data_IF_542562357660
#
_entry.id   IF_542562357660
#
_cell.length_a   1.000
_cell.length_b   1.000
_cell.length_c   1.000
_cell.angle_alpha   90.00
_cell.angle_beta   90.00
_cell.angle_gamma   90.00
#
_symmetry.space_group_name_H-M   'P 1'
#
loop_
_entity.id
_entity.type
_entity.pdbx_description
1 polymer ?
#
# COMPACT_ATOMS: atom_id res chain seq x y z
N UNK A 1 -0.20 -3.86 -7.31
CA UNK A 1 -0.56 -4.89 -6.38
C UNK A 1 -2.12 -4.61 -5.71
N UNK A 2 -3.19 -5.04 -5.79
CA UNK A 2 -4.61 -4.58 -4.97
C UNK A 2 -4.53 -4.76 -3.25
N UNK A 3 -5.14 -3.90 -3.46
CA UNK A 3 -4.81 -3.78 -1.28
C UNK A 3 -6.45 -3.19 -0.74
N UNK A 4 -6.81 -3.32 -0.03
CA UNK A 4 -7.88 -2.49 0.80
C UNK A 4 -7.17 -2.39 2.38
N UNK A 5 -7.58 -0.64 2.19
CA UNK A 5 -7.67 -0.72 3.71
C UNK A 5 -9.21 -0.64 4.49
N UNK A 6 -8.50 -1.17 5.89
CA UNK A 6 -9.59 -1.74 6.80
C UNK A 6 -9.56 -0.56 8.09
N UNK A 7 -10.61 -0.52 8.72
CA UNK A 7 -10.54 -0.09 9.65
C UNK A 7 -10.39 -1.20 10.72
N UNK A 8 -10.01 -0.84 12.22
CA UNK A 8 -9.68 -1.96 13.68
C UNK A 8 -11.30 -2.93 13.68
N UNK A 9 -12.25 -2.22 13.54
CA UNK A 9 -13.36 -2.90 13.08
C UNK A 9 -13.67 -3.95 12.29
N UNK A 10 -12.40 -3.64 11.40
CA UNK A 10 -12.73 -4.93 10.24
C UNK A 10 -13.77 -4.13 8.98
N UNK A 11 -13.57 -2.50 9.09
CA UNK A 11 -14.64 -2.50 7.66
C UNK A 11 -13.79 -1.71 6.97
N UNK A 12 -14.23 -2.54 5.60
CA UNK A 12 -12.99 -1.60 4.99
C UNK A 12 -13.61 -0.28 4.21
N UNK A 13 -12.41 0.50 4.36
CA UNK A 13 -12.28 1.97 4.03
C UNK A 13 -12.38 2.27 2.44
N UNK A 14 -11.45 1.94 2.27
CA UNK A 14 -10.81 1.78 0.93
C UNK A 14 -10.56 0.87 0.17
N UNK A 15 -10.36 0.48 -1.33
CA UNK A 15 -10.17 -0.67 -1.98
C UNK A 15 -9.21 0.39 -3.09
N UNK A 16 -8.18 -0.22 -4.15
CA UNK A 16 -7.66 0.25 -4.49
C UNK A 16 -6.11 -0.59 -4.73
N UNK A 17 -5.34 0.33 -5.48
CA UNK A 17 -4.07 -0.46 -5.34
C UNK A 17 -2.79 0.48 -4.96
N UNK A 18 -1.83 -0.46 -4.65
CA UNK A 18 -0.12 0.62 -4.30
C UNK A 18 0.41 0.09 -5.87
N UNK A 19 1.11 1.05 -6.20
CA UNK A 19 1.07 1.80 -7.09
C UNK A 19 2.78 2.41 -6.77
N UNK A 20 3.76 2.24 -7.74
CA UNK A 20 5.41 2.52 -7.37
C UNK A 20 4.78 4.39 -8.83
N UNK A 21 5.35 5.27 -8.24
CA UNK A 21 5.57 6.16 -9.15
C UNK A 21 6.40 7.30 -8.94
N UNK A 22 7.27 7.13 -10.42
CA UNK A 22 8.19 7.94 -10.60
C UNK A 22 7.63 8.86 -10.80
N UNK A 23 8.99 9.87 -10.83
CA UNK A 23 9.25 11.47 -10.80
C UNK A 23 9.79 11.76 -11.96
N UNK A 24 10.22 12.63 -12.57
CA UNK A 24 11.12 13.45 -13.88
C UNK A 24 12.55 13.54 -12.90
N UNK A 25 12.61 13.41 -11.62
CA UNK A 25 14.07 13.15 -11.49
C UNK A 25 14.60 11.80 -11.41
N UNK A 26 13.99 10.95 -11.87
CA UNK A 26 14.32 9.19 -11.48
C UNK A 26 14.24 8.80 -10.16
N UNK A 27 13.26 9.09 -9.20
CA UNK A 27 13.26 9.13 -7.91
C UNK A 27 11.82 7.99 -8.10
N UNK A 28 11.48 7.70 -7.23
CA UNK A 28 10.25 6.76 -7.14
C UNK A 28 9.50 6.38 -5.53
N UNK A 29 8.75 6.42 -6.19
CA UNK A 29 7.80 7.22 -4.46
C UNK A 29 6.34 5.79 -4.88
N UNK A 30 6.66 4.98 -3.67
CA UNK A 30 5.44 4.24 -2.91
C UNK A 30 4.19 5.01 -2.95
N UNK A 31 2.98 4.65 -3.96
CA UNK A 31 1.74 4.96 -3.57
C UNK A 31 0.74 4.54 -3.63
N UNK A 32 -0.68 4.64 -3.08
CA UNK A 32 -1.73 4.25 -3.08
C UNK A 32 -2.47 4.87 -3.90
N UNK A 33 -2.99 3.81 -4.84
CA UNK A 33 -4.71 4.71 -6.12
C UNK A 33 -5.66 3.80 -5.58
N UNK A 34 -7.05 4.62 -4.70
CA UNK A 34 -7.91 4.41 -4.53
C UNK A 34 -8.62 3.81 -5.90
N UNK A 35 -9.78 2.99 -5.91
CA UNK A 35 -10.70 2.18 -7.19
C UNK A 35 -11.78 3.71 -7.39
N UNK A 36 -11.72 4.89 -6.94
CA UNK A 36 -12.56 6.49 -6.88
C UNK A 36 -11.44 7.14 -7.61
N UNK A 37 -10.11 6.75 -8.02
CA UNK A 37 -9.08 7.46 -8.39
C UNK A 37 -8.44 8.33 -7.45
N UNK A 38 -8.53 8.67 -6.89
CA UNK A 38 -7.96 9.19 -5.23
C UNK A 38 -6.83 8.84 -5.23
N UNK A 39 -5.47 9.34 -5.51
CA UNK A 39 -4.02 8.86 -5.34
C UNK A 39 -3.58 9.45 -3.93
N UNK A 40 -2.78 8.70 -3.19
CA UNK A 40 -2.24 9.16 -2.11
C UNK A 40 -0.77 8.70 -2.02
N UNK A 41 -0.13 9.95 -1.85
CA UNK A 41 1.54 9.67 -2.32
C UNK A 41 2.47 8.91 -0.86
N UNK A 42 2.81 8.01 -0.60
CA UNK A 42 3.57 7.96 0.03
C UNK A 42 4.98 8.12 -0.13
N UNK A 43 6.21 7.60 0.56
CA UNK A 43 7.31 8.38 0.98
C UNK A 43 8.06 7.58 -0.42
N UNK A 44 9.43 7.94 -0.45
CA UNK A 44 10.30 7.60 -1.37
C UNK A 44 10.70 6.44 -1.22
N UNK A 45 11.36 5.74 -2.17
CA UNK A 45 11.77 4.04 -2.08
C UNK A 45 13.07 4.55 -2.23
N UNK A 46 14.02 3.51 -1.45
CA UNK A 46 15.22 3.54 -1.29
C UNK A 46 16.02 2.99 -2.77
N UNK A 47 17.20 3.34 -3.08
CA UNK A 47 17.96 2.63 -4.39
C UNK A 47 17.61 1.37 -4.39
N UNK A 48 17.69 0.64 -2.99
CA UNK A 48 18.06 -0.66 -2.50
C UNK A 48 16.64 -1.02 -3.21
N UNK A 49 15.96 -0.60 -3.24
CA UNK A 49 14.42 -1.37 -3.06
C UNK A 49 13.62 -1.31 -2.22
N UNK A 50 14.10 -0.64 -1.15
CA UNK A 50 13.66 -1.24 0.61
C UNK A 50 12.56 -0.25 0.65
N UNK A 51 11.33 -0.67 0.10
CA UNK A 51 9.87 -0.09 0.77
C UNK A 51 9.84 0.23 2.29
N UNK A 52 10.28 -0.19 3.59
CA UNK A 52 9.93 0.30 4.70
C UNK A 52 9.82 1.71 4.99
N UNK A 53 10.77 2.59 4.83
CA UNK A 53 10.69 4.03 4.83
C UNK A 53 8.76 4.83 4.15
N UNK A 54 9.34 4.01 2.82
CA UNK A 54 7.96 4.28 1.92
C UNK A 54 6.67 4.19 2.52
N UNK A 55 6.60 3.08 3.10
CA UNK A 55 5.48 2.45 3.37
C UNK A 55 5.18 3.44 4.46
N UNK A 56 6.06 3.28 5.43
CA UNK A 56 5.71 4.38 6.63
C UNK A 56 5.25 5.48 6.68
N UNK A 57 5.48 6.42 5.88
CA UNK A 57 4.81 7.72 4.95
C UNK A 57 3.66 7.35 4.45
N UNK A 58 3.58 6.55 3.85
CA UNK A 58 2.64 6.14 3.15
C UNK A 58 1.43 5.88 4.25
N UNK A 59 1.24 5.31 4.50
CA UNK A 59 0.38 4.85 5.94
C UNK A 59 0.20 6.12 6.68
N UNK A 60 1.06 6.96 7.06
CA UNK A 60 1.11 7.93 8.05
C UNK A 60 0.03 9.19 7.15
N UNK A 61 0.12 9.12 6.15
CA UNK A 61 -0.91 9.85 4.60
C UNK A 61 -2.53 9.32 4.41
N UNK A 62 -2.34 7.96 4.47
CA UNK A 62 -3.62 7.47 4.82
C UNK A 62 -4.57 7.82 6.38
N UNK A 63 -3.82 7.84 7.01
CA UNK A 63 -4.16 7.89 8.58
C UNK A 63 -4.64 9.66 8.41
N UNK A 64 -4.02 10.50 8.12
CA UNK A 64 -4.48 12.01 7.53
C UNK A 64 -5.76 12.11 6.28
N UNK A 65 -5.76 11.05 5.23
CA UNK A 65 -6.42 11.41 4.38
C UNK A 65 -8.04 10.64 4.73
N UNK A 66 -8.28 9.69 6.19
CA UNK A 66 -9.17 9.10 6.54
C UNK A 66 -9.61 10.06 8.07
N UNK A 67 -8.46 10.51 8.57
CA UNK A 67 -8.71 10.95 10.22
C UNK A 67 -8.73 9.94 10.95
N UNK A 68 -8.17 8.99 10.95
CA UNK A 68 -8.24 7.91 11.71
C UNK A 68 -6.87 7.05 12.69
N UNK A 69 -6.79 6.83 13.79
CA UNK A 69 -5.39 6.68 14.49
C UNK A 69 -5.05 5.17 13.78
N UNK A 70 -5.87 4.16 13.86
CA UNK A 70 -5.46 2.80 13.98
C UNK A 70 -6.22 2.36 12.43
N UNK A 71 -5.49 1.84 11.10
CA UNK A 71 -5.31 1.45 10.64
C UNK A 71 -4.41 0.80 10.07
N UNK A 72 -5.42 -0.77 9.34
CA UNK A 72 -4.26 -1.81 8.39
C UNK A 72 -4.62 -1.73 7.00
N UNK A 73 -3.42 -2.01 6.76
CA UNK A 73 -3.26 -2.32 5.12
C UNK A 73 -3.00 -3.85 4.66
N UNK A 74 -4.23 -4.72 4.13
CA UNK A 74 -4.15 -5.91 3.55
C UNK A 74 -3.74 -5.46 2.09
N UNK A 75 -2.99 -6.66 1.31
CA UNK A 75 -2.48 -6.33 0.19
C UNK A 75 -3.54 -8.10 0.13
N UNK A 76 -3.90 -8.02 -1.23
CA UNK A 76 -4.44 -9.23 -1.69
C UNK A 76 -4.32 -9.28 -3.17
N UNK A 77 -3.48 -10.19 -3.53
CA UNK A 77 -3.02 -10.58 -4.41
C UNK A 77 -4.46 -11.45 -5.29
N UNK A 78 -5.11 -10.69 -5.69
CA UNK A 78 -5.35 -11.93 -7.31
C UNK A 78 -4.72 -12.76 -8.17
N UNK A 79 -4.28 -13.79 -7.72
CA UNK A 79 -3.68 -14.70 -8.76
C UNK A 79 -4.76 -15.05 -9.91
N UNK A 80 -4.74 -14.34 -10.87
CA UNK A 80 -5.29 -15.25 -12.06
C UNK A 80 -4.16 -16.04 -13.00
N UNK A 81 -3.89 -16.71 -12.42
CA UNK A 81 -4.02 -18.12 -13.80
C UNK A 81 -3.04 -19.21 -12.74
N UNK A 82 -3.65 -20.48 -13.07
CA UNK A 82 -3.05 -21.61 -13.22
C UNK A 82 -1.74 -21.70 -13.36
N UNK A 83 -0.75 -22.11 -12.02
CA UNK A 83 0.55 -22.64 -12.18
C UNK A 83 1.05 -22.71 -10.97
N UNK A 84 2.03 -24.10 -10.32
CA UNK A 84 2.18 -24.48 -8.79
C UNK A 84 3.11 -23.46 -8.71
N UNK A 85 3.85 -23.22 -7.60
CA UNK A 85 4.88 -22.34 -6.92
C UNK A 85 5.02 -21.22 -7.41
N UNK A 86 4.42 -20.30 -6.72
CA UNK A 86 4.67 -18.93 -6.18
C UNK A 86 4.36 -18.65 -4.62
N UNK A 87 5.73 -18.40 -4.10
CA UNK A 87 5.87 -18.02 -2.79
C UNK A 87 4.75 -17.21 -2.83
N UNK A 88 3.33 -16.89 -1.46
CA UNK A 88 3.04 -15.97 -1.20
C UNK A 88 3.94 -15.09 -0.28
N UNK A 89 4.30 -13.90 -0.99
CA UNK A 89 4.91 -12.31 -0.12
C UNK A 89 3.43 -12.19 0.63
N UNK A 90 3.16 -12.32 2.12
CA UNK A 90 2.47 -11.70 2.78
C UNK A 90 3.39 -10.74 3.45
N UNK A 91 3.03 -9.44 3.25
CA UNK A 91 4.04 -8.37 4.15
C UNK A 91 2.78 -8.23 5.16
N UNK A 92 2.94 -9.05 6.03
CA UNK A 92 2.47 -8.71 7.47
C UNK A 92 2.43 -7.68 8.61
N UNK A 93 2.95 -6.18 8.39
CA UNK A 93 2.89 -5.40 8.99
C UNK A 93 2.04 -5.07 10.13
N UNK A 94 2.12 -5.37 11.37
CA UNK A 94 1.82 -5.50 12.59
C UNK A 94 2.52 -4.15 13.01
N UNK A 95 1.80 -3.18 13.56
CA UNK A 95 2.10 -1.81 14.24
C UNK A 95 1.84 -1.85 15.29
N UNK A 96 2.66 -1.64 16.43
CA UNK A 96 2.17 -1.70 18.05
C UNK A 96 1.88 -0.62 18.13
#
# INVERSE_FOLDING_TARGET
MRCAILSRAGQVLARGHLIIHGDEAGDSYLAFRSDRGRIIQGGKISPSGDLTEASKVLFRQLFEAWGMTDLTLTVSEKAQRKLPHTQSSEIDIELI
#
